data_IF_192261036558
#
_entry.id   IF_192261036558
#
_cell.length_a   1.000
_cell.length_b   1.000
_cell.length_c   1.000
_cell.angle_alpha   90.00
_cell.angle_beta   90.00
_cell.angle_gamma   90.00
#
_symmetry.space_group_name_H-M   'P 1'
#
loop_
_entity.id
_entity.type
_entity.pdbx_description
1 polymer ?
#
# COMPACT_ATOMS: atom_id res chain seq x y z
N UNK A 1 -24.81 -24.49 -25.67
CA UNK A 1 -23.39 -24.13 -25.17
C UNK A 1 -23.80 -23.20 -24.09
N UNK A 2 -24.64 -22.92 -23.00
CA UNK A 2 -24.41 -22.24 -22.44
C UNK A 2 -23.18 -20.75 -22.53
N UNK A 3 -22.96 -19.77 -22.97
CA UNK A 3 -21.87 -18.87 -22.95
C UNK A 3 -21.87 -18.24 -21.02
N UNK A 4 -21.11 -18.69 -20.52
CA UNK A 4 -20.34 -18.40 -19.43
C UNK A 4 -20.76 -16.89 -19.48
N UNK A 5 -21.42 -16.18 -18.66
CA UNK A 5 -21.36 -14.69 -18.55
C UNK A 5 -20.26 -13.64 -18.04
N UNK A 6 -19.59 -12.49 -19.17
CA UNK A 6 -18.11 -12.14 -18.80
C UNK A 6 -18.50 -11.84 -17.38
N UNK A 7 -16.91 -11.53 -16.50
CA UNK A 7 -16.98 -10.91 -15.17
C UNK A 7 -15.55 -10.54 -15.43
N UNK A 8 -15.58 -9.09 -14.10
CA UNK A 8 -14.93 -8.69 -13.85
C UNK A 8 -12.85 -9.48 -13.67
N UNK A 9 -12.37 -8.93 -14.09
CA UNK A 9 -11.12 -9.94 -13.98
C UNK A 9 -10.92 -9.66 -11.95
N UNK A 10 -9.98 -10.27 -11.99
CA UNK A 10 -9.58 -10.92 -10.52
C UNK A 10 -8.61 -9.70 -9.72
N UNK A 11 -7.98 -8.79 -10.36
CA UNK A 11 -7.36 -7.21 -9.58
C UNK A 11 -8.45 -6.37 -9.16
N UNK A 12 -8.93 -6.16 -10.26
CA UNK A 12 -10.11 -4.89 -10.17
C UNK A 12 -11.43 -5.69 -9.19
N UNK A 13 -12.14 -6.63 -9.34
CA UNK A 13 -12.95 -7.21 -8.18
C UNK A 13 -12.20 -6.50 -6.38
N UNK A 14 -11.09 -7.16 -6.71
CA UNK A 14 -10.42 -6.64 -5.15
C UNK A 14 -10.40 -5.26 -5.15
N UNK A 15 -9.97 -4.51 -6.18
CA UNK A 15 -10.08 -2.83 -5.63
C UNK A 15 -11.16 -2.57 -5.76
N UNK A 16 -11.95 -3.12 -6.24
CA UNK A 16 -13.49 -2.88 -5.89
C UNK A 16 -14.22 -2.96 -4.47
N UNK A 17 -13.83 -4.16 -3.90
CA UNK A 17 -14.18 -4.67 -2.64
C UNK A 17 -13.58 -3.45 -1.62
N UNK A 18 -12.33 -3.34 -2.11
CA UNK A 18 -11.41 -2.31 -1.08
C UNK A 18 -11.88 -1.06 -1.09
N UNK A 19 -12.41 -0.45 -1.99
CA UNK A 19 -12.74 1.02 -2.44
C UNK A 19 -14.46 1.05 -1.29
N UNK A 20 -14.74 -0.27 -1.04
CA UNK A 20 -16.53 -0.20 -0.08
C UNK A 20 -15.54 -0.22 1.59
N UNK A 21 -14.48 -1.15 1.64
CA UNK A 21 -13.56 -0.63 2.66
C UNK A 21 -13.27 0.53 3.28
N UNK A 22 -12.83 1.44 2.09
CA UNK A 22 -12.62 2.74 2.25
C UNK A 22 -13.64 3.81 2.95
N UNK A 23 -14.76 3.39 2.91
CA UNK A 23 -16.18 4.02 3.80
C UNK A 23 -15.73 3.91 4.81
N UNK A 24 -15.04 3.33 5.83
CA UNK A 24 -14.69 2.96 7.26
C UNK A 24 -13.82 4.11 7.85
N UNK A 25 -13.10 4.85 6.62
CA UNK A 25 -11.76 5.39 7.14
C UNK A 25 -13.02 6.79 7.51
N UNK A 26 -12.43 7.43 8.68
CA UNK A 26 -13.23 8.47 9.09
C UNK A 26 -11.53 9.61 8.78
N UNK A 27 -10.93 9.69 8.01
CA UNK A 27 -9.79 10.54 7.37
C UNK A 27 -10.72 11.45 6.72
N UNK A 28 -11.00 13.01 7.30
CA UNK A 28 -11.87 13.53 6.19
C UNK A 28 -11.05 14.00 4.96
N UNK A 29 -9.45 14.25 4.99
CA UNK A 29 -8.81 14.28 4.01
C UNK A 29 -8.39 13.24 2.79
N UNK A 30 -8.43 11.95 3.19
CA UNK A 30 -7.79 11.46 2.34
C UNK A 30 -8.31 9.87 3.16
N UNK A 31 -9.36 8.95 2.38
CA UNK A 31 -9.61 7.62 3.02
C UNK A 31 -8.81 6.49 2.07
N UNK A 32 -7.83 5.83 2.67
CA UNK A 32 -7.45 4.92 2.30
C UNK A 32 -7.36 3.15 2.44
N UNK A 33 -7.18 2.47 1.83
CA UNK A 33 -7.63 0.79 2.27
C UNK A 33 -6.60 0.22 1.78
N UNK A 34 -6.46 -1.22 2.59
CA UNK A 34 -5.96 -1.89 1.98
C UNK A 34 -6.19 -3.59 2.01
N UNK A 35 -6.65 -4.17 1.21
CA UNK A 35 -7.13 -5.60 2.09
C UNK A 35 -6.30 -6.99 0.94
N UNK A 36 -5.97 -7.83 2.08
CA UNK A 36 -4.82 -9.08 1.87
C UNK A 36 -6.19 -10.47 1.34
N UNK A 37 -5.38 -10.74 0.49
CA UNK A 37 -5.94 -11.47 0.14
C UNK A 37 -4.82 -12.74 0.02
N UNK A 38 -5.18 -14.11 0.35
CA UNK A 38 -4.44 -15.38 -0.15
C UNK A 38 -3.78 -16.25 -1.22
N UNK A 39 -3.37 -17.05 -1.49
CA UNK A 39 -3.00 -17.95 -2.65
C UNK A 39 -4.07 -18.30 -3.42
N UNK A 40 -5.25 -18.75 -2.87
CA UNK A 40 -6.75 -18.92 -3.31
C UNK A 40 -7.74 -17.81 -3.60
N UNK A 41 -7.00 -17.05 -3.39
CA UNK A 41 -7.92 -15.49 -3.99
C UNK A 41 -8.88 -15.40 -2.48
N UNK A 42 -9.13 -15.51 -1.50
CA UNK A 42 -9.85 -15.24 -0.68
C UNK A 42 -9.39 -14.11 0.42
N UNK A 43 -10.35 -12.99 0.68
CA UNK A 43 -9.88 -11.88 2.10
C UNK A 43 -9.62 -12.78 2.81
N UNK A 44 -8.20 -12.60 3.53
CA UNK A 44 -7.48 -12.43 4.98
C UNK A 44 -7.91 -11.61 6.11
N UNK A 45 -7.82 -10.44 5.98
CA UNK A 45 -7.78 -9.38 5.94
C UNK A 45 -7.65 -7.89 5.51
N UNK A 46 -8.72 -6.95 6.46
CA UNK A 46 -9.17 -5.73 5.50
C UNK A 46 -8.37 -4.73 6.29
N UNK A 47 -8.07 -3.52 5.86
CA UNK A 47 -7.50 -2.12 6.81
C UNK A 47 -7.66 -1.13 6.40
N UNK A 48 -7.94 -0.10 6.54
CA UNK A 48 -8.01 1.48 6.44
C UNK A 48 -7.70 2.36 7.59
N UNK A 49 -7.39 3.27 6.87
CA UNK A 49 -6.16 4.26 7.62
C UNK A 49 -7.27 4.80 8.71
N UNK A 50 -6.35 5.04 10.15
CA UNK A 50 -7.39 5.37 11.22
C UNK A 50 -6.09 5.75 12.23
N UNK A 51 -6.64 6.29 13.22
CA UNK A 51 -6.02 6.23 14.69
C UNK A 51 -5.86 5.42 14.99
N UNK A 52 -5.38 4.77 16.48
CA UNK A 52 -4.88 4.04 17.32
C UNK A 52 -6.17 3.36 17.89
N UNK A 53 -6.01 1.75 17.59
CA UNK A 53 -7.99 1.19 17.92
C UNK A 53 -7.77 1.09 19.35
N UNK A 54 -9.06 1.29 19.97
CA UNK A 54 -9.30 1.95 21.24
C UNK A 54 -9.32 2.99 21.87
N UNK A 55 -8.63 3.75 20.87
CA UNK A 55 -7.88 5.23 21.98
C UNK A 55 -9.25 6.07 21.44
N UNK A 56 -9.56 7.23 22.51
CA UNK A 56 -10.70 8.10 21.94
C UNK A 56 -10.59 9.64 21.49
N UNK A 57 -10.93 9.14 20.06
CA UNK A 57 -10.83 10.01 19.02
C UNK A 57 -10.87 11.74 19.09
N UNK A 58 -11.81 11.71 20.20
CA UNK A 58 -12.35 13.47 20.77
C UNK A 58 -11.14 14.04 21.45
N UNK A 59 -9.89 13.02 21.68
CA UNK A 59 -8.86 13.63 22.15
C UNK A 59 -7.73 13.81 20.95
N UNK A 60 -8.15 13.30 19.67
CA UNK A 60 -7.20 13.30 18.79
C UNK A 60 -6.91 14.06 17.68
N UNK A 61 -6.49 15.33 17.50
CA UNK A 61 -6.77 16.68 16.59
C UNK A 61 -6.68 14.95 14.88
N UNK A 62 -7.15 16.21 14.11
CA UNK A 62 -7.59 15.50 12.56
C UNK A 62 -6.45 16.14 11.51
N UNK A 63 -6.10 17.28 12.32
CA UNK A 63 -4.57 18.20 11.69
C UNK A 63 -3.39 18.34 11.21
N UNK A 64 -3.20 18.24 9.81
CA UNK A 64 -1.99 17.99 9.85
C UNK A 64 -0.84 19.31 10.72
N UNK A 65 0.51 18.31 10.64
CA UNK A 65 0.98 17.52 10.50
C UNK A 65 0.81 16.45 11.87
N UNK A 66 -0.11 17.36 12.62
CA UNK A 66 -0.26 16.22 13.62
C UNK A 66 -0.79 14.83 14.13
N UNK A 67 -1.80 14.77 12.68
CA UNK A 67 -2.50 13.37 13.06
C UNK A 67 -1.75 12.51 12.71
N UNK A 68 -0.49 12.99 11.83
CA UNK A 68 0.64 11.27 11.19
C UNK A 68 1.31 10.64 12.23
N UNK A 69 1.07 11.14 13.98
CA UNK A 69 1.64 10.39 14.82
C UNK A 69 1.45 9.25 15.45
N UNK A 70 -0.25 9.95 15.07
CA UNK A 70 -1.04 8.41 16.06
C UNK A 70 -1.96 7.65 14.93
N UNK A 71 -1.78 8.39 13.07
CA UNK A 71 -2.75 7.75 12.47
C UNK A 71 -1.65 6.45 11.88
N UNK A 72 -2.50 5.29 11.62
CA UNK A 72 -2.09 3.96 11.36
C UNK A 72 -2.28 3.83 9.76
N UNK A 73 -1.67 3.60 8.80
CA UNK A 73 -1.88 3.47 7.50
C UNK A 73 -2.51 2.46 7.60
N UNK A 74 -3.17 1.90 6.25
CA UNK A 74 -4.37 0.85 6.10
C UNK A 74 -3.62 -0.76 5.88
N UNK A 75 -2.91 -0.20 4.65
CA UNK A 75 -2.08 -1.32 4.99
C UNK A 75 -1.68 -1.81 6.42
N UNK A 76 -0.58 -1.59 6.98
CA UNK A 76 -0.31 -1.35 8.88
C UNK A 76 -1.72 -2.06 9.54
N UNK A 77 -2.39 -1.41 9.15
CA UNK A 77 -3.68 -2.15 9.94
C UNK A 77 -4.43 -3.59 9.69
N UNK A 78 -4.56 -3.52 8.19
CA UNK A 78 -4.22 -5.19 7.97
C UNK A 78 -3.87 -6.21 7.86
N UNK A 79 -1.94 -5.70 7.91
CA UNK A 79 -1.20 -6.74 8.43
C UNK A 79 -1.66 -6.84 10.25
N UNK A 80 -2.11 -5.97 10.63
CA UNK A 80 -1.69 -6.04 12.52
C UNK A 80 -3.01 -7.20 12.61
N UNK A 81 -4.42 -6.99 11.95
CA UNK A 81 -5.53 -7.38 12.35
C UNK A 81 -5.64 -8.70 11.73
N UNK A 82 -4.29 -8.98 11.00
CA UNK A 82 -4.65 -10.25 10.33
C UNK A 82 -4.44 -11.60 11.61
N UNK A 83 -5.24 -12.41 11.54
CA UNK A 83 -4.69 -13.70 12.12
C UNK A 83 -4.33 -15.07 11.61
N UNK A 84 -3.44 -14.58 10.68
CA UNK A 84 -3.22 -15.64 9.85
C UNK A 84 -1.80 -15.48 9.07
N UNK A 85 -0.94 -16.60 8.92
CA UNK A 85 0.26 -16.28 8.15
C UNK A 85 0.09 -15.22 6.94
N UNK A 86 0.59 -14.72 6.37
CA UNK A 86 0.13 -13.91 5.03
C UNK A 86 1.38 -14.38 4.43
N UNK A 87 2.56 -15.15 4.40
CA UNK A 87 3.56 -15.68 3.21
C UNK A 87 2.72 -16.05 1.95
N UNK A 88 3.08 -15.28 0.66
CA UNK A 88 2.69 -15.45 -0.91
C UNK A 88 1.56 -14.72 -1.11
N UNK A 89 0.65 -14.28 0.20
CA UNK A 89 -0.26 -13.46 -0.13
C UNK A 89 0.01 -11.93 -0.72
N UNK A 90 -1.15 -11.75 -1.23
CA UNK A 90 -1.53 -10.08 -1.95
C UNK A 90 -2.29 -9.46 -1.56
N UNK A 91 -1.87 -8.24 -1.30
CA UNK A 91 -2.19 -7.13 -1.09
C UNK A 91 -2.88 -6.29 -1.77
N UNK A 92 -3.99 -5.98 -1.80
CA UNK A 92 -4.64 -4.77 -2.84
C UNK A 92 -4.82 -3.17 -2.03
N UNK A 93 -4.46 -2.40 -2.73
CA UNK A 93 -4.63 -1.01 -1.80
C UNK A 93 -4.62 0.20 -2.81
N UNK A 94 -5.51 1.70 -2.73
CA UNK A 94 -5.53 2.31 -3.54
C UNK A 94 -4.56 3.19 -3.53
N UNK A 95 -3.77 3.45 -2.94
CA UNK A 95 -2.60 3.73 -3.03
C UNK A 95 -1.26 3.26 -3.54
N UNK A 96 -0.47 3.40 -3.80
CA UNK A 96 0.95 3.04 -3.92
C UNK A 96 1.68 3.10 -2.25
N UNK A 97 1.94 2.13 -1.96
CA UNK A 97 2.52 1.78 -0.38
C UNK A 97 3.97 2.58 -0.21
N UNK A 98 3.70 3.38 0.93
CA UNK A 98 4.32 4.33 0.98
C UNK A 98 5.94 3.53 1.64
N UNK A 99 7.23 3.82 2.21
CA UNK A 99 8.78 3.21 2.44
C UNK A 99 8.34 2.41 4.24
N UNK A 100 7.31 3.32 4.45
CA UNK A 100 7.05 2.43 6.08
C UNK A 100 6.10 0.97 5.65
N UNK A 101 5.34 1.22 5.21
CA UNK A 101 4.16 -0.06 5.26
C UNK A 101 5.12 -1.04 4.28
N UNK A 102 6.00 -0.74 2.88
CA UNK A 102 6.67 -1.30 2.54
C UNK A 102 7.76 -2.46 3.05
N UNK A 103 8.46 -1.97 4.21
CA UNK A 103 9.36 -2.23 5.17
C UNK A 103 8.27 -3.64 6.04
N UNK A 104 7.37 -3.33 5.97
CA UNK A 104 6.43 -4.52 6.86
C UNK A 104 5.84 -5.35 6.19
N UNK A 105 5.20 -5.14 4.91
CA UNK A 105 4.72 -5.62 4.03
C UNK A 105 5.90 -6.76 3.47
N UNK A 106 6.69 -6.25 3.10
CA UNK A 106 8.07 -7.29 2.34
C UNK A 106 7.93 -8.41 4.03
N UNK A 107 8.35 -7.76 5.27
CA UNK A 107 8.47 -8.31 6.27
C UNK A 107 7.60 -9.65 6.89
N UNK A 108 6.60 -9.17 6.38
CA UNK A 108 5.42 -10.16 6.58
C UNK A 108 5.24 -10.93 5.54
N UNK A 109 6.07 -11.70 4.78
CA UNK A 109 6.22 -12.38 3.40
C UNK A 109 5.07 -12.11 2.46
N UNK A 110 4.04 -10.75 2.50
CA UNK A 110 3.37 -10.58 1.48
C UNK A 110 4.04 -10.74 -0.28
N UNK A 111 3.59 -11.44 -0.85
CA UNK A 111 4.34 -11.42 -2.03
C UNK A 111 4.24 -10.08 -3.20
N UNK A 112 2.76 -9.64 -3.37
CA UNK A 112 2.90 -9.05 -4.31
C UNK A 112 1.80 -7.89 -3.64
N UNK A 113 1.99 -6.50 -4.34
CA UNK A 113 1.55 -5.69 -3.91
C UNK A 113 0.73 -4.72 -5.08
N UNK A 114 -0.76 -4.95 -5.30
CA UNK A 114 -1.78 -4.36 -6.40
C UNK A 114 -2.14 -2.70 -6.27
N UNK A 115 -1.91 -2.12 -6.43
CA UNK A 115 -2.49 -0.64 -6.37
C UNK A 115 -2.46 0.02 -7.39
N UNK A 116 -3.98 0.92 -7.01
CA UNK A 116 -5.13 1.55 -8.33
C UNK A 116 -4.64 2.80 -8.90
N UNK A 117 -3.31 3.63 -7.75
CA UNK A 117 -3.24 4.56 -8.63
C UNK A 117 -1.59 5.62 -7.58
N UNK A 118 -1.00 6.09 -7.85
CA UNK A 118 -0.01 6.31 -6.99
C UNK A 118 -0.10 7.19 -6.36
N UNK A 119 0.46 7.98 -5.18
CA UNK A 119 0.23 9.32 -4.67
C UNK A 119 0.54 10.12 -5.25
N UNK A 120 0.02 11.05 -5.96
CA UNK A 120 0.71 12.72 -7.20
C UNK A 120 0.84 13.42 -6.14
N UNK A 121 0.74 13.36 -4.49
CA UNK A 121 1.26 14.34 -3.35
C UNK A 121 1.52 14.10 -2.62
N UNK A 122 3.14 13.54 -2.41
CA UNK A 122 4.08 12.98 -1.37
C UNK A 122 3.67 13.41 0.00
N UNK A 123 2.84 14.54 -0.12
CA UNK A 123 3.01 15.10 1.47
C UNK A 123 1.76 14.71 2.39
N UNK A 124 0.59 13.82 1.82
CA UNK A 124 -0.38 13.23 2.31
C UNK A 124 -0.53 12.22 3.52
N UNK A 125 0.31 11.63 3.41
CA UNK A 125 0.70 10.03 4.07
C UNK A 125 2.18 9.71 4.91
N UNK A 126 2.87 10.38 4.87
CA UNK A 126 4.56 10.84 5.62
C UNK A 126 4.36 11.06 6.77
N UNK A 127 5.25 10.31 7.78
CA UNK A 127 5.37 10.61 9.25
C UNK A 127 5.72 12.11 9.36
N UNK A 128 5.51 12.98 9.83
CA UNK A 128 6.25 13.99 9.98
C UNK A 128 7.40 14.57 10.16
N UNK A 129 8.54 13.19 10.25
CA UNK A 129 10.16 13.29 9.79
C UNK A 129 10.06 12.90 8.12
N UNK A 130 9.09 12.42 7.67
CA UNK A 130 9.30 12.66 6.12
C UNK A 130 8.73 13.42 5.15
N UNK A 131 7.44 14.16 5.94
CA UNK A 131 7.52 15.45 5.48
C UNK A 131 8.46 16.72 5.64
N UNK A 132 9.23 16.57 6.16
CA UNK A 132 10.46 17.31 6.28
C UNK A 132 11.36 16.94 5.07
N UNK A 133 11.61 15.98 4.89
CA UNK A 133 12.44 15.37 3.72
C UNK A 133 11.82 14.24 2.99
N UNK A 134 11.45 15.01 2.07
CA UNK A 134 10.05 14.44 0.75
C UNK A 134 11.79 13.10 -0.29
N UNK A 135 12.54 14.18 -0.51
CA UNK A 135 13.74 13.49 -1.90
C UNK A 135 13.92 12.23 -0.78
N UNK A 136 14.61 12.48 0.21
CA UNK A 136 14.56 11.05 1.42
C UNK A 136 13.97 10.23 1.53
N UNK A 137 12.57 10.64 1.58
CA UNK A 137 11.20 9.16 1.57
C UNK A 137 11.51 8.51 -0.14
N UNK A 138 11.38 9.53 -1.13
CA UNK A 138 11.24 9.22 -2.65
C UNK A 138 12.21 8.24 -2.61
N UNK A 139 13.52 8.44 -2.46
CA UNK A 139 14.76 7.70 -2.47
C UNK A 139 15.21 6.63 -1.57
N UNK A 140 14.24 6.57 -0.33
CA UNK A 140 14.32 5.07 0.48
C UNK A 140 13.58 4.52 -0.26
N UNK A 141 11.95 4.88 -0.64
CA UNK A 141 11.46 3.29 -1.45
C UNK A 141 12.09 3.14 -2.57
N UNK A 142 12.29 4.50 -3.86
CA UNK A 142 13.33 3.94 -4.57
C UNK A 142 14.17 2.62 -4.43
N UNK A 143 14.86 2.80 -3.11
CA UNK A 143 16.16 1.80 -2.82
C UNK A 143 15.23 0.15 -2.16
N UNK A 144 14.39 0.51 -1.65
CA UNK A 144 13.43 -0.51 -1.27
C UNK A 144 12.83 -1.33 -2.37
N UNK A 145 12.65 -0.78 -3.54
CA UNK A 145 12.04 -1.56 -4.79
C UNK A 145 13.28 -1.79 -5.11
N UNK A 146 14.27 -1.43 -5.39
CA UNK A 146 15.17 -1.65 -6.01
C UNK A 146 16.45 -3.08 -5.68
N UNK A 147 16.16 -2.92 -4.02
CA UNK A 147 16.97 -4.35 -3.27
C UNK A 147 15.61 -5.56 -2.75
N UNK A 148 14.43 -5.06 -3.80
CA UNK A 148 13.70 -6.04 -3.46
C UNK A 148 13.61 -7.59 -3.81
N UNK A 149 13.41 -8.58 -3.02
CA UNK A 149 13.52 -10.04 -3.27
C UNK A 149 13.43 -10.35 -4.40
N UNK A 150 13.13 -11.28 -5.36
CA UNK A 150 12.93 -11.97 -6.36
C UNK A 150 11.52 -12.64 -6.62
N UNK A 151 11.18 -12.80 -5.12
CA UNK A 151 9.59 -13.39 -4.71
C UNK A 151 8.47 -11.80 -4.31
N UNK A 152 8.76 -10.86 -4.15
CA UNK A 152 8.03 -9.71 -4.38
C UNK A 152 8.36 -9.03 -5.63
N UNK A 153 6.57 -8.41 -5.53
CA UNK A 153 6.29 -7.68 -6.99
C UNK A 153 5.49 -6.74 -6.12
N UNK A 154 5.36 -5.35 -7.08
CA UNK A 154 4.44 -4.12 -6.78
C UNK A 154 4.22 -3.74 -7.86
N UNK A 155 2.71 -3.57 -8.30
CA UNK A 155 2.58 -3.16 -9.75
C UNK A 155 1.06 -2.54 -9.47
N UNK A 156 0.69 -1.87 -10.59
CA UNK A 156 -0.28 -0.59 -10.89
C UNK A 156 -1.69 -1.88 -10.95
N UNK A 157 -2.61 -1.76 -10.84
CA UNK A 157 -3.86 -2.57 -11.41
C UNK A 157 -3.76 -3.00 -12.59
N UNK A 158 -3.72 -1.61 -13.62
CA UNK A 158 -3.23 -1.37 -14.62
C UNK A 158 -2.20 -1.67 -15.65
N UNK A 159 -1.55 -2.31 -14.69
CA UNK A 159 0.18 -2.54 -15.47
C UNK A 159 0.22 -3.51 -16.53
N UNK A 160 0.31 -2.98 -17.61
CA UNK A 160 1.20 -3.75 -18.57
C UNK A 160 2.53 -3.64 -18.74
N UNK A 161 3.12 -4.96 -19.57
CA UNK A 161 4.51 -5.40 -19.29
C UNK A 161 5.16 -4.16 -20.00
N UNK A 162 4.56 -3.52 -20.92
CA UNK A 162 5.27 -2.04 -21.24
C UNK A 162 5.49 -0.73 -20.53
N UNK A 163 5.40 -1.03 -19.46
CA UNK A 163 4.86 0.17 -18.95
C UNK A 163 6.08 0.45 -17.60
N UNK A 164 7.13 -1.05 -17.76
CA UNK A 164 8.10 -1.27 -17.04
C UNK A 164 9.39 -0.24 -17.62
N UNK A 165 9.56 -0.34 -18.18
CA UNK A 165 10.29 0.54 -19.12
C UNK A 165 10.76 2.21 -18.90
N UNK A 166 9.53 2.54 -18.91
CA UNK A 166 9.79 4.09 -18.37
C UNK A 166 9.20 4.41 -16.89
N UNK A 167 9.14 3.47 -16.27
CA UNK A 167 9.44 3.70 -14.49
C UNK A 167 10.84 3.28 -13.83
N UNK A 168 11.34 2.10 -14.46
CA UNK A 168 12.50 1.68 -14.11
C UNK A 168 14.00 2.19 -14.99
N UNK A 169 13.60 2.76 -16.07
CA UNK A 169 15.07 3.04 -16.19
C UNK A 169 16.44 2.83 -16.12
N UNK A 170 16.69 1.42 -16.48
CA UNK A 170 18.26 0.44 -15.23
C UNK A 170 19.38 1.93 -15.46
N UNK A 171 19.18 2.99 -16.04
CA UNK A 171 20.11 3.79 -15.68
C UNK A 171 20.17 5.01 -14.65
N UNK A 172 19.09 4.98 -14.02
CA UNK A 172 19.06 5.68 -12.47
C UNK A 172 18.34 5.11 -11.41
N UNK A 173 19.48 4.00 -10.92
CA UNK A 173 20.10 3.96 -9.53
C UNK A 173 21.24 4.80 -9.13
N UNK A 174 21.08 5.55 -8.44
CA UNK A 174 22.02 6.83 -7.74
C UNK A 174 23.34 5.69 -7.57
N UNK A 175 24.39 5.70 -7.75
CA UNK A 175 25.92 5.30 -7.61
C UNK A 175 25.98 5.35 -5.84
N UNK A 176 25.28 4.52 -5.35
CA UNK A 176 25.39 4.38 -3.96
C UNK A 176 26.61 3.73 -3.01
N UNK A 177 26.06 2.45 -3.89
CA UNK A 177 26.86 1.18 -3.45
C UNK A 177 28.75 1.79 -3.93
N UNK A 178 29.69 3.06 -4.12
CA UNK A 178 30.74 2.81 -4.16
C UNK A 178 31.58 3.82 -3.13
N UNK A 179 30.80 4.05 -2.13
CA UNK A 179 31.48 4.80 -0.67
C UNK A 179 31.32 4.00 0.07
#
# INVERSE_FOLDING_TARGET
MEIARDVIDRDNYFINIADEVATRSKDPSTQVWAVIVDKKHRPVSFGYNWFLWAWDDRYLTRERPMKYYFSIHAEMNAILFSKTDLSGCTLYCNYASCENCLKFIIQSWISTVIYKQLHVNSHTNASAWSMEHPETREAATRLILSAQPLWFQMRNVNWTPYLEELWWGKDNIPNFLNA
#
